data_IF_178930227204
#
_entry.id   IF_178930227204
#
_cell.length_a   1.000
_cell.length_b   1.000
_cell.length_c   1.000
_cell.angle_alpha   90.00
_cell.angle_beta   90.00
_cell.angle_gamma   90.00
#
_symmetry.space_group_name_H-M   'P 1'
#
loop_
_entity.id
_entity.type
_entity.pdbx_description
1 polymer ?
#
# COMPACT_ATOMS: atom_id res chain seq x y z
N UNK A 1 -1.65 9.54 3.94
CA UNK A 1 -1.49 8.42 3.79
C UNK A 1 -0.10 7.65 3.77
N UNK A 2 0.18 6.86 4.08
CA UNK A 2 1.75 6.12 3.97
C UNK A 2 1.53 4.82 3.26
N UNK A 3 2.62 4.65 2.36
CA UNK A 3 3.04 4.12 1.33
C UNK A 3 4.44 3.56 1.00
N UNK A 4 4.57 2.50 0.75
CA UNK A 4 6.19 2.20 0.05
C UNK A 4 6.25 0.92 0.82
N UNK A 5 7.82 0.50 0.16
CA UNK A 5 8.22 -0.85 0.10
C UNK A 5 8.67 -1.67 1.78
N UNK A 6 8.17 -2.52 1.55
CA UNK A 6 8.31 -3.16 2.52
C UNK A 6 9.51 -3.24 3.80
N UNK A 7 9.99 -3.33 5.00
CA UNK A 7 10.95 -2.88 5.85
C UNK A 7 11.04 -1.09 5.88
N UNK A 8 10.28 -0.49 5.36
CA UNK A 8 10.50 1.12 5.36
C UNK A 8 9.52 1.67 6.67
N UNK A 9 9.49 0.76 6.97
CA UNK A 9 8.47 1.81 8.97
C UNK A 9 7.37 2.25 8.99
N UNK A 10 6.61 2.10 7.80
CA UNK A 10 5.39 3.01 7.52
C UNK A 10 4.84 2.60 8.43
N UNK A 11 4.51 1.34 9.06
CA UNK A 11 3.39 0.87 10.19
C UNK A 11 3.79 1.25 11.51
N UNK A 12 5.11 1.52 11.38
CA UNK A 12 5.54 2.09 12.56
C UNK A 12 5.18 4.18 13.05
N UNK A 13 5.49 4.71 11.66
CA UNK A 13 5.40 6.05 11.29
C UNK A 13 3.30 5.93 11.87
N UNK A 14 2.76 5.12 10.85
CA UNK A 14 1.64 5.44 10.81
C UNK A 14 0.91 5.43 12.43
N UNK A 15 1.12 4.21 12.93
CA UNK A 15 0.87 4.33 14.55
C UNK A 15 0.74 5.79 15.59
N UNK A 16 2.03 5.87 15.18
CA UNK A 16 2.99 7.24 15.86
C UNK A 16 1.84 8.01 15.99
N UNK A 17 1.94 8.28 14.35
CA UNK A 17 1.23 9.47 13.80
C UNK A 17 -0.34 9.29 14.72
N UNK A 18 -1.27 8.34 14.16
CA UNK A 18 -2.57 8.02 14.83
C UNK A 18 -2.18 8.24 16.38
N UNK A 19 -1.38 8.03 16.69
CA UNK A 19 -1.85 8.41 18.06
C UNK A 19 -1.14 10.19 18.30
N UNK A 20 -0.54 10.45 17.90
CA UNK A 20 -0.24 11.97 18.59
C UNK A 20 -1.57 12.33 18.02
N UNK A 21 -2.32 12.36 16.78
CA UNK A 21 -3.30 13.01 16.05
C UNK A 21 -4.40 12.95 17.39
N UNK A 22 -4.44 11.42 17.97
CA UNK A 22 -5.24 11.43 19.24
C UNK A 22 -5.42 12.43 20.55
N UNK A 23 -4.06 12.64 20.75
CA UNK A 23 -3.59 13.39 21.68
C UNK A 23 -3.38 14.61 21.73
N UNK A 24 -3.72 15.27 20.34
CA UNK A 24 -4.05 16.75 20.03
C UNK A 24 -5.46 16.74 19.75
N UNK A 25 -6.35 15.59 20.95
CA UNK A 25 -7.67 15.84 20.69
C UNK A 25 -8.23 15.37 18.89
N UNK A 26 -8.39 15.45 18.01
CA UNK A 26 -8.54 14.88 17.12
C UNK A 26 -9.24 13.34 17.19
N UNK A 27 -10.40 13.17 16.23
CA UNK A 27 -11.01 11.98 16.27
C UNK A 27 -10.08 10.96 15.21
N UNK A 28 -9.61 10.47 15.43
CA UNK A 28 -8.65 9.55 14.57
C UNK A 28 -9.22 7.94 14.69
N UNK A 29 -8.98 7.57 13.16
CA UNK A 29 -9.14 6.32 12.72
C UNK A 29 -8.01 5.62 12.23
N UNK A 30 -7.40 4.71 12.78
CA UNK A 30 -5.91 3.91 12.39
C UNK A 30 -6.41 2.85 11.28
N UNK A 31 -6.50 2.79 10.39
CA UNK A 31 -6.98 1.95 9.24
C UNK A 31 -5.61 1.26 8.41
N UNK A 32 -5.59 -0.14 8.69
CA UNK A 32 -4.61 -0.93 7.83
C UNK A 32 -4.84 -1.52 6.82
N UNK A 33 -4.59 -1.66 5.33
CA UNK A 33 -5.37 -2.30 4.61
C UNK A 33 -3.98 -3.16 3.81
N UNK A 34 -4.35 -4.63 4.14
CA UNK A 34 -3.32 -5.94 3.39
C UNK A 34 -4.06 -5.93 2.00
N UNK A 35 -3.28 -6.08 0.91
CA UNK A 35 -3.06 -6.21 -0.22
C UNK A 35 -3.60 -7.52 -0.55
N UNK A 36 -4.08 -8.87 0.31
CA UNK A 36 -4.86 -9.86 -0.13
C UNK A 36 -7.13 -9.77 0.18
N UNK A 37 -7.22 -9.25 -0.17
CA UNK A 37 -8.95 -9.19 0.28
C UNK A 37 -9.32 -10.59 0.31
N UNK A 38 -10.34 -10.73 1.54
CA UNK A 38 -10.89 -11.75 2.29
C UNK A 38 -10.85 -12.58 0.94
N UNK A 39 -11.88 -12.08 -0.51
CA UNK A 39 -11.92 -12.87 -1.46
C UNK A 39 -10.76 -13.44 -2.54
N UNK A 40 -9.81 -12.86 -1.81
CA UNK A 40 -9.19 -13.00 -3.43
C UNK A 40 -7.93 -14.06 -2.27
N UNK A 41 -7.92 -13.95 -1.03
CA UNK A 41 -6.84 -15.08 -0.26
C UNK A 41 -8.40 -16.46 -0.46
N UNK A 42 -9.48 -16.44 -0.21
CA UNK A 42 -9.92 -17.48 -0.83
C UNK A 42 -9.86 -18.16 -2.19
N UNK A 43 -9.79 -17.17 -2.91
CA UNK A 43 -10.08 -17.74 -4.16
C UNK A 43 -8.47 -18.46 -4.69
N UNK A 44 -7.66 -17.65 -4.41
CA UNK A 44 -6.21 -18.32 -4.61
C UNK A 44 -5.89 -19.43 -3.57
N UNK A 45 -6.62 -19.66 -2.50
CA UNK A 45 -6.60 -21.39 -1.77
C UNK A 45 -7.36 -22.13 -2.85
N UNK A 46 -8.43 -21.33 -3.40
CA UNK A 46 -8.91 -22.16 -4.24
C UNK A 46 -8.25 -22.58 -5.39
N UNK A 47 -7.89 -21.67 -6.19
CA UNK A 47 -6.54 -21.87 -7.17
C UNK A 47 -5.68 -22.76 -7.15
N UNK A 48 -5.14 -22.77 -6.04
CA UNK A 48 -4.21 -23.23 -5.29
C UNK A 48 -4.50 -24.73 -5.37
N UNK A 49 -5.42 -25.42 -5.48
CA UNK A 49 -6.33 -26.97 -5.65
C UNK A 49 -5.77 -27.24 -7.37
N UNK A 50 -5.56 -26.20 -8.24
CA UNK A 50 -5.33 -26.64 -9.54
C UNK A 50 -3.86 -26.54 -10.18
N UNK A 51 -3.68 -27.92 -10.46
CA UNK A 51 -1.82 -27.84 -10.66
C UNK A 51 -1.51 -26.34 -11.93
N UNK A 52 -3.15 -26.38 -12.96
CA UNK A 52 -2.37 -25.15 -13.80
C UNK A 52 -2.06 -24.14 -13.13
N UNK A 53 -2.50 -23.35 -12.16
CA UNK A 53 -2.19 -22.36 -11.20
C UNK A 53 -0.74 -22.68 -10.44
N UNK A 54 -0.06 -23.48 -10.21
CA UNK A 54 0.84 -23.10 -9.36
C UNK A 54 2.27 -23.16 -10.10
N UNK A 55 2.77 -22.33 -9.35
CA UNK A 55 3.91 -21.43 -9.27
C UNK A 55 4.53 -20.17 -8.23
N UNK A 56 5.63 -19.69 -8.98
CA UNK A 56 6.52 -18.83 -7.29
C UNK A 56 5.96 -17.60 -7.69
N UNK A 57 5.05 -17.14 -8.56
CA UNK A 57 4.52 -15.72 -8.99
C UNK A 57 4.26 -15.02 -7.56
N UNK A 58 3.13 -15.94 -6.89
CA UNK A 58 2.56 -15.51 -5.36
C UNK A 58 3.18 -16.23 -4.71
N UNK A 59 4.22 -15.38 -3.89
CA UNK A 59 5.44 -16.08 -2.59
C UNK A 59 4.29 -16.60 -1.45
N UNK A 60 2.56 -16.03 -1.37
CA UNK A 60 1.91 -16.14 0.03
C UNK A 60 1.34 -17.65 -0.70
N UNK A 61 0.59 -17.64 -1.68
CA UNK A 61 -0.17 -18.96 -1.72
C UNK A 61 0.38 -19.91 -2.91
N UNK A 62 1.55 -20.00 -3.47
CA UNK A 62 2.43 -21.10 -4.68
C UNK A 62 1.65 -21.16 -5.64
N UNK A 63 0.97 -20.05 -5.69
CA UNK A 63 0.05 -19.82 -7.86
C UNK A 63 0.68 -18.74 -8.40
N UNK A 64 1.07 -19.37 -9.60
CA UNK A 64 1.46 -18.29 -10.83
C UNK A 64 0.04 -17.75 -11.23
N UNK A 65 -0.10 -16.51 -11.65
CA UNK A 65 -1.56 -15.86 -12.11
C UNK A 65 -0.58 -15.16 -13.44
N UNK A 66 -1.38 -15.78 -14.84
CA UNK A 66 -0.72 -15.55 -16.10
C UNK A 66 -1.12 -14.25 -16.07
N UNK A 67 -0.30 -13.41 -17.13
CA UNK A 67 -0.10 -12.22 -17.57
C UNK A 67 -1.68 -11.51 -17.90
N UNK A 68 -2.24 -12.30 -19.08
CA UNK A 68 -3.38 -12.51 -19.41
C UNK A 68 -4.25 -12.82 -18.64
N UNK A 69 -4.93 -12.78 -17.49
CA UNK A 69 -6.00 -13.10 -16.23
C UNK A 69 -5.40 -11.45 -14.94
N UNK A 70 -4.44 -10.92 -15.65
CA UNK A 70 -3.91 -9.46 -14.33
C UNK A 70 -4.92 -8.88 -14.38
N UNK A 71 -5.81 -8.42 -15.18
CA UNK A 71 -7.01 -7.55 -15.72
C UNK A 71 -8.34 -7.98 -14.60
N UNK A 72 -8.22 -9.41 -14.88
CA UNK A 72 -9.16 -10.09 -14.11
C UNK A 72 -8.97 -10.72 -12.09
N UNK A 73 -7.58 -10.86 -12.41
CA UNK A 73 -7.27 -10.16 -10.69
C UNK A 73 -7.49 -9.13 -9.88
N UNK A 74 -7.01 -7.88 -11.05
CA UNK A 74 -7.35 -6.38 -10.59
C UNK A 74 -8.85 -6.58 -10.21
N UNK A 75 -9.91 -6.50 -11.58
CA UNK A 75 -11.02 -6.86 -11.02
C UNK A 75 -11.46 -7.22 -9.80
N UNK A 76 -11.08 -8.24 -9.47
CA UNK A 76 -11.48 -9.40 -8.08
C UNK A 76 -11.09 -8.86 -6.96
N UNK A 77 -9.40 -8.69 -6.61
CA UNK A 77 -8.94 -7.66 -5.82
C UNK A 77 -9.54 -6.19 -5.72
N UNK A 78 -10.30 -5.37 -6.87
CA UNK A 78 -11.22 -4.40 -6.67
C UNK A 78 -12.62 -4.52 -6.12
N UNK A 79 -12.84 -5.40 -6.45
CA UNK A 79 -14.39 -5.76 -5.86
C UNK A 79 -14.32 -6.01 -4.21
N UNK A 80 -13.19 -6.71 -3.68
CA UNK A 80 -12.55 -7.04 -2.70
C UNK A 80 -12.46 -6.04 -1.56
N UNK A 81 -11.87 -4.86 -2.33
CA UNK A 81 -11.25 -3.35 -2.12
C UNK A 81 -12.50 -2.91 -1.66
N UNK A 82 -13.24 -2.82 -2.43
CA UNK A 82 -14.09 -1.76 -2.26
C UNK A 82 -14.86 -2.08 -0.63
N UNK A 83 -15.65 -2.98 -0.92
CA UNK A 83 -16.87 -2.69 0.51
C UNK A 83 -16.02 -2.43 2.07
N UNK A 84 -14.69 -2.83 1.80
CA UNK A 84 -13.52 -2.25 2.61
C UNK A 84 -13.37 -0.82 3.05
N UNK A 85 -12.85 -0.36 1.50
CA UNK A 85 -12.83 1.28 1.23
C UNK A 85 -14.15 1.94 2.07
N UNK A 86 -15.22 1.38 1.55
CA UNK A 86 -16.42 2.03 1.61
C UNK A 86 -16.86 2.47 3.55
N UNK A 87 -16.42 1.06 4.18
CA UNK A 87 -16.31 1.19 5.55
C UNK A 87 -15.64 1.13 6.48
N UNK A 88 -14.33 1.36 6.08
CA UNK A 88 -13.56 1.56 7.01
C UNK A 88 -12.98 3.23 6.52
N UNK A 89 -12.53 3.49 5.53
CA UNK A 89 -12.35 5.11 5.30
C UNK A 89 -13.18 5.76 5.10
N UNK A 90 -13.92 5.53 3.83
CA UNK A 90 -14.73 6.53 3.06
C UNK A 90 -16.03 6.82 4.22
N UNK A 91 -16.72 6.22 4.86
CA UNK A 91 -17.67 6.09 5.98
C UNK A 91 -17.37 6.80 7.26
N UNK A 92 -16.01 6.30 7.70
CA UNK A 92 -15.24 7.21 9.03
C UNK A 92 -15.23 8.73 8.10
N UNK A 93 -14.22 8.66 7.46
CA UNK A 93 -14.12 10.03 6.81
C UNK A 93 -15.41 11.07 6.68
N UNK A 94 -16.41 10.51 6.27
CA UNK A 94 -17.66 11.56 6.56
C UNK A 94 -17.95 11.64 7.50
N UNK A 95 -17.89 11.07 8.55
CA UNK A 95 -18.48 10.97 10.14
C UNK A 95 -17.65 12.08 10.79
N UNK A 96 -16.31 12.45 10.09
CA UNK A 96 -15.39 13.39 10.40
C UNK A 96 -14.18 13.17 11.22
N UNK A 97 -14.20 11.24 10.75
CA UNK A 97 -12.51 11.37 11.51
C UNK A 97 -11.64 11.34 10.88
N UNK A 98 -10.47 11.68 11.16
CA UNK A 98 -9.17 11.68 10.37
C UNK A 98 -8.48 9.83 9.99
N UNK A 99 -8.76 9.96 8.94
CA UNK A 99 -8.17 7.94 8.33
C UNK A 99 -6.76 8.73 8.46
N UNK A 100 -5.58 7.79 9.39
CA UNK A 100 -4.66 7.52 9.32
C UNK A 100 -4.46 5.96 9.00
N UNK A 101 -4.13 5.84 7.29
CA UNK A 101 -3.99 4.69 6.46
C UNK A 101 -2.55 3.70 6.76
N UNK A 102 -1.72 2.92 6.94
CA UNK A 102 -0.58 1.84 6.68
C UNK A 102 -0.98 0.89 5.74
N UNK A 103 -0.06 1.68 4.26
CA UNK A 103 -0.77 1.07 2.83
C UNK A 103 -1.68 0.76 2.27
N UNK A 104 -1.90 1.69 1.74
CA UNK A 104 -3.01 2.19 0.27
C UNK A 104 -3.19 1.04 -0.63
N UNK A 105 -4.26 1.89 -1.88
CA UNK A 105 -4.23 1.46 -3.26
C UNK A 105 -3.02 1.60 -3.90
N UNK A 106 -2.05 2.31 -3.75
CA UNK A 106 -0.83 2.23 -4.26
C UNK A 106 0.08 0.77 -4.18
N UNK A 107 0.16 0.27 -2.73
CA UNK A 107 0.08 -0.92 -2.66
C UNK A 107 -0.21 -2.18 -3.10
N UNK A 108 -1.16 -2.02 -3.37
CA UNK A 108 -2.32 -2.85 -3.86
C UNK A 108 -2.11 -3.07 -5.31
N UNK A 109 -2.25 -1.75 -6.17
CA UNK A 109 -1.60 -1.79 -7.65
C UNK A 109 -0.14 -2.59 -7.28
N UNK A 110 0.74 -1.93 -7.02
CA UNK A 110 2.45 -2.93 -6.75
C UNK A 110 2.01 -4.06 -6.74
N UNK A 111 1.91 -4.66 -5.79
CA UNK A 111 1.46 -6.13 -5.38
C UNK A 111 0.79 -6.38 -6.63
N UNK A 112 -0.09 -6.47 -7.33
CA UNK A 112 -0.89 -7.21 -8.17
C UNK A 112 0.08 -6.97 -9.80
N UNK A 113 0.55 -6.01 -9.81
CA UNK A 113 1.82 -5.61 -10.52
C UNK A 113 3.19 -6.97 -10.30
N UNK A 114 3.33 -7.21 -9.11
CA UNK A 114 4.50 -8.25 -8.92
C UNK A 114 4.10 -9.34 -9.26
N UNK A 115 2.90 -10.03 -8.54
CA UNK A 115 2.13 -11.60 -8.43
C UNK A 115 2.03 -11.52 -10.14
N UNK A 116 1.81 -10.71 -10.80
CA UNK A 116 1.13 -11.19 -12.20
C UNK A 116 2.25 -11.58 -13.51
N UNK A 117 3.61 -10.20 -13.07
CA UNK A 117 4.47 -9.77 -13.29
C UNK A 117 3.95 -9.07 -15.05
N UNK A 118 3.23 -7.78 -14.90
CA UNK A 118 2.37 -7.87 -15.86
C UNK A 118 2.44 -6.39 -15.61
N UNK A 119 3.45 -5.01 -16.35
CA UNK A 119 3.87 -4.13 -16.11
C UNK A 119 1.90 -3.42 -16.50
N UNK A 120 1.74 -3.66 -17.51
CA UNK A 120 0.81 -2.84 -17.97
C UNK A 120 -1.05 -2.69 -17.19
N UNK A 121 -0.90 -3.32 -15.49
CA UNK A 121 -1.72 -3.08 -14.52
C UNK A 121 -1.48 -2.07 -14.10
N UNK A 122 -0.61 -1.29 -14.16
CA UNK A 122 -0.16 -0.01 -13.97
C UNK A 122 -1.19 1.28 -14.48
N UNK A 123 -1.76 0.77 -15.84
CA UNK A 123 -2.33 1.75 -17.21
C UNK A 123 -3.77 1.77 -17.51
N UNK A 124 -4.41 0.18 -16.32
CA UNK A 124 -5.50 -0.09 -16.53
C UNK A 124 -6.88 0.83 -16.17
N UNK A 125 -7.36 1.13 -16.34
CA UNK A 125 -8.87 2.12 -15.83
C UNK A 125 -8.92 2.12 -14.27
N UNK A 126 -9.00 0.20 -13.92
CA UNK A 126 -9.05 0.34 -12.23
C UNK A 126 -7.36 0.73 -11.30
N UNK A 127 -6.73 0.87 -11.88
CA UNK A 127 -5.43 1.04 -11.46
C UNK A 127 -5.04 2.52 -11.41
N UNK A 128 -5.99 3.04 -12.50
CA UNK A 128 -5.98 4.89 -12.45
C UNK A 128 -6.70 5.51 -11.46
N UNK A 129 -7.88 4.29 -11.02
CA UNK A 129 -9.36 4.72 -10.74
C UNK A 129 -8.42 4.82 -9.03
N UNK A 130 -8.05 3.76 -9.11
CA UNK A 130 -7.19 3.33 -7.60
C UNK A 130 -6.58 4.46 -7.01
N UNK A 131 -5.82 4.76 -7.86
CA UNK A 131 -4.37 5.82 -7.64
C UNK A 131 -5.29 7.26 -7.96
N UNK A 132 -6.61 7.71 -8.47
CA UNK A 132 -7.36 8.48 -8.31
C UNK A 132 -7.89 9.44 -7.28
N UNK A 133 -8.40 7.52 -6.51
CA UNK A 133 -8.40 7.86 -5.30
C UNK A 133 -7.77 8.27 -3.82
N UNK A 134 -6.91 7.26 -3.96
CA UNK A 134 -5.74 8.27 -3.44
C UNK A 134 -4.98 9.58 -3.12
N UNK A 135 -5.09 10.31 -4.48
CA UNK A 135 -4.44 11.51 -4.93
C UNK A 135 -5.84 12.69 -3.69
N UNK A 136 -7.16 12.01 -4.12
CA UNK A 136 -8.19 13.02 -3.42
C UNK A 136 -8.17 12.71 -1.72
N UNK A 137 -7.53 11.82 -1.48
CA UNK A 137 -7.82 11.66 0.19
C UNK A 137 -7.00 11.89 0.76
N UNK A 138 -5.84 12.66 0.49
CA UNK A 138 -4.81 13.87 1.25
C UNK A 138 -3.37 13.65 1.21
N UNK A 139 -2.79 13.79 2.16
CA UNK A 139 -1.31 14.14 1.80
C UNK A 139 -1.06 12.80 1.61
N UNK A 140 -0.18 12.51 0.64
CA UNK A 140 0.30 11.34 0.73
C UNK A 140 1.86 11.26 0.83
N UNK A 141 2.52 10.32 1.84
CA UNK A 141 3.42 9.81 2.03
C UNK A 141 4.60 8.65 1.55
N UNK A 142 5.54 8.99 0.81
CA UNK A 142 6.30 7.67 0.09
C UNK A 142 7.35 7.61 1.12
N UNK A 143 7.13 6.56 2.24
CA UNK A 143 8.24 6.09 2.99
C UNK A 143 9.12 4.97 2.46
N UNK A 144 10.45 5.24 2.37
CA UNK A 144 11.57 4.49 1.86
C UNK A 144 12.32 4.52 3.08
N UNK A 145 13.64 3.55 2.29
CA UNK A 145 14.99 3.38 2.99
C UNK A 145 15.69 2.64 1.56
N UNK A 146 17.48 2.90 1.95
CA UNK A 146 17.87 2.71 1.44
C UNK A 146 17.76 1.20 1.36
N UNK A 147 18.00 0.52 -0.15
CA UNK A 147 18.00 -0.77 -0.58
C UNK A 147 18.46 -2.16 0.26
N UNK A 148 19.77 -1.69 0.76
CA UNK A 148 20.43 -2.44 2.07
C UNK A 148 19.89 -2.66 3.46
N UNK A 149 19.25 -1.81 3.39
CA UNK A 149 18.35 -1.70 4.79
C UNK A 149 17.17 -2.30 4.78
N UNK A 150 16.11 -1.72 3.19
CA UNK A 150 15.20 -2.61 3.01
C UNK A 150 15.48 -4.45 3.16
N UNK A 151 16.02 -4.48 2.59
CA UNK A 151 16.12 -6.10 2.30
C UNK A 151 16.58 -6.44 3.81
N UNK A 152 17.41 -5.71 4.82
CA UNK A 152 17.66 -6.46 5.99
C UNK A 152 16.38 -6.55 7.08
N UNK A 153 15.77 -5.18 6.90
CA UNK A 153 14.45 -4.97 7.59
C UNK A 153 13.41 -5.98 7.17
N UNK A 154 13.10 -6.45 5.89
CA UNK A 154 12.15 -7.23 5.52
C UNK A 154 12.07 -8.36 5.41
N UNK A 155 13.71 -8.89 5.28
CA UNK A 155 14.27 -10.09 5.28
C UNK A 155 14.23 -10.66 3.28
N UNK A 156 13.62 -9.47 2.28
CA UNK A 156 13.15 -10.43 1.03
C UNK A 156 14.26 -10.27 0.11
N UNK A 157 13.74 -10.84 -1.06
CA UNK A 157 14.98 -10.72 -2.27
C UNK A 157 15.23 -9.70 -2.71
N UNK A 158 16.54 -8.82 -2.60
CA UNK A 158 17.27 -8.01 -3.27
C UNK A 158 16.46 -7.33 -4.63
N UNK A 159 16.37 -8.64 -5.71
CA UNK A 159 15.77 -8.37 -6.76
C UNK A 159 14.36 -8.01 -6.71
N UNK A 160 13.33 -8.57 -6.51
CA UNK A 160 12.07 -8.41 -5.63
C UNK A 160 11.81 -6.36 -5.09
N UNK A 161 13.15 -6.52 -4.11
CA UNK A 161 12.58 -5.38 -3.43
C UNK A 161 13.01 -4.02 -4.45
N UNK A 162 14.13 -4.36 -5.16
CA UNK A 162 14.23 -3.52 -6.33
C UNK A 162 12.84 -3.26 -7.65
N UNK A 163 12.40 -4.15 -7.88
CA UNK A 163 11.11 -4.50 -8.39
C UNK A 163 10.67 -3.47 -7.98
N UNK A 164 9.83 -4.08 -6.72
CA UNK A 164 8.77 -2.55 -5.85
C UNK A 164 9.53 -1.43 -5.55
N UNK A 165 10.43 -1.45 -5.64
CA UNK A 165 10.98 0.36 -5.57
C UNK A 165 10.92 0.92 -6.69
N UNK A 166 11.34 0.45 -7.83
CA UNK A 166 11.03 0.70 -9.00
C UNK A 166 9.60 0.94 -9.76
N UNK A 167 8.30 -0.18 -9.02
CA UNK A 167 7.28 0.00 -9.23
C UNK A 167 6.58 1.73 -8.55
N UNK A 168 7.23 1.28 -7.23
CA UNK A 168 6.46 2.74 -6.42
C UNK A 168 7.03 4.35 -6.93
N UNK A 169 8.12 4.13 -7.52
CA UNK A 169 9.06 5.43 -8.70
C UNK A 169 7.78 5.34 -9.84
N UNK A 170 7.53 4.39 -10.92
CA UNK A 170 6.25 4.92 -11.71
C UNK A 170 5.38 5.64 -11.62
N UNK A 171 5.04 5.04 -10.14
CA UNK A 171 3.23 5.16 -9.73
C UNK A 171 3.08 6.69 -9.88
N UNK A 172 4.40 7.62 -9.96
CA UNK A 172 4.14 9.25 -10.44
C UNK A 172 3.37 9.81 -8.90
N UNK A 173 3.15 9.52 -7.95
CA UNK A 173 2.48 10.01 -6.74
C UNK A 173 3.64 11.28 -6.47
N UNK A 174 2.82 12.53 -6.31
CA UNK A 174 3.12 13.73 -5.73
C UNK A 174 2.91 13.44 -4.72
N UNK A 175 3.65 12.35 -3.83
CA UNK A 175 3.95 12.09 -2.24
C UNK A 175 5.31 12.73 -1.48
N UNK A 176 5.07 13.42 -0.60
CA UNK A 176 5.91 13.53 0.43
C UNK A 176 6.99 12.69 0.88
N UNK A 177 8.62 12.46 0.26
CA UNK A 177 9.05 11.48 0.11
C UNK A 177 9.42 10.98 1.66
N UNK A 178 9.78 10.10 2.57
CA UNK A 178 10.25 10.12 3.78
C UNK A 178 10.93 9.11 3.75
N UNK A 179 12.83 9.64 3.75
CA UNK A 179 13.39 8.33 3.91
C UNK A 179 13.72 8.07 5.52
N UNK A 180 14.04 6.87 5.62
CA UNK A 180 14.24 6.48 7.24
C UNK A 180 15.31 5.16 6.94
N UNK A 181 16.28 6.15 6.41
CA UNK A 181 17.91 5.05 6.40
C UNK A 181 18.54 5.60 7.94
N UNK A 182 18.47 6.43 7.85
CA UNK A 182 19.39 7.08 8.82
C UNK A 182 19.03 7.56 10.08
N UNK A 183 17.44 7.98 10.41
CA UNK A 183 16.67 8.62 10.73
C UNK A 183 15.79 7.84 11.64
N UNK A 184 15.73 8.32 12.97
CA UNK A 184 14.92 7.62 14.14
C UNK A 184 13.51 7.92 13.91
N UNK A 185 12.55 6.67 13.87
CA UNK A 185 10.83 7.08 14.19
C UNK A 185 10.52 8.20 14.56
N UNK A 186 10.90 8.50 15.56
CA UNK A 186 10.77 10.45 15.84
C UNK A 186 10.46 11.20 15.07
N UNK A 187 11.96 11.18 14.20
CA UNK A 187 12.47 12.55 13.38
C UNK A 187 11.58 12.13 12.18
N UNK A 188 11.33 11.65 11.93
CA UNK A 188 10.51 10.83 10.72
C UNK A 188 9.15 11.45 10.38
N UNK A 189 8.00 11.03 12.07
CA UNK A 189 7.52 11.44 12.16
C UNK A 189 7.39 13.16 12.39
N UNK A 190 8.34 13.42 13.09
CA UNK A 190 8.24 15.17 13.27
C UNK A 190 7.90 15.83 11.58
N UNK A 191 8.86 15.52 10.77
CA UNK A 191 9.21 15.53 8.93
C UNK A 191 7.20 15.51 8.30
N UNK A 192 6.35 14.41 9.04
CA UNK A 192 5.41 14.03 8.62
C UNK A 192 4.08 15.05 9.37
N UNK A 193 4.38 15.51 10.66
CA UNK A 193 3.68 16.20 11.47
C UNK A 193 3.62 17.97 11.03
N UNK A 194 5.13 18.04 10.56
CA UNK A 194 5.37 19.38 9.99
C UNK A 194 4.90 19.45 8.25
N UNK A 195 4.89 18.56 7.87
CA UNK A 195 4.13 18.73 6.21
C UNK A 195 2.66 18.78 6.24
N UNK A 196 2.08 17.92 8.04
CA UNK A 196 0.63 18.10 8.21
C UNK A 196 0.34 19.36 8.27
N UNK A 197 0.64 20.15 9.69
CA UNK A 197 0.75 21.32 9.89
C UNK A 197 0.74 22.72 9.32
N UNK A 198 1.86 21.94 7.95
CA UNK A 198 2.48 23.26 7.39
C UNK A 198 1.56 23.28 5.99
N UNK A 199 0.62 22.65 5.53
CA UNK A 199 -0.40 22.72 4.73
C UNK A 199 -1.64 22.65 4.84
N UNK A 200 -1.97 23.21 5.89
CA UNK A 200 -3.49 23.99 6.49
C UNK A 200 -3.49 25.30 6.38
N UNK A 201 -3.69 25.63 5.26
CA UNK A 201 -3.95 26.98 4.70
C UNK A 201 -5.48 27.04 3.92
#
# INVERSE_FOLDING_TARGET
MLFGPDGSGKTTLSRALARTLVERGQPVKWCWMRGSHTFVSLLSRFLARFPAFHGLSNPYYGIAVPPSASRLWLLLEYIGFLPIYLLQYALPAWLGYTIVSDRFTADLVVWITLVTDDPTVTDSLLARHLMALMRRAGPLFFVTAGLGRLVARSGEDPGYMRRQLALYGKLGLNANIIDTTDETPKDSLNKILAIIDGGGC
#
